data_IF_796453977358
#
_entry.id   IF_796453977358
#
_cell.length_a   1.000
_cell.length_b   1.000
_cell.length_c   1.000
_cell.angle_alpha   90.00
_cell.angle_beta   90.00
_cell.angle_gamma   90.00
#
_symmetry.space_group_name_H-M   'P 1'
#
loop_
_entity.id
_entity.type
_entity.pdbx_description
1 polymer ?
#
# COMPACT_ATOMS: atom_id res chain seq x y z
N UNK A 1 -16.99 8.89 15.09
CA UNK A 1 -15.51 8.18 15.79
C UNK A 1 -14.56 9.08 15.36
N UNK A 2 -14.21 9.92 14.07
CA UNK A 2 -13.29 10.76 14.27
C UNK A 2 -13.64 12.18 15.32
N UNK A 3 -14.76 12.51 15.49
CA UNK A 3 -14.80 13.50 16.39
C UNK A 3 -14.42 13.45 17.61
N UNK A 4 -14.52 11.90 18.19
CA UNK A 4 -13.83 11.77 19.18
C UNK A 4 -12.02 11.37 19.62
N UNK A 5 -11.71 11.10 17.96
CA UNK A 5 -10.36 10.04 18.10
C UNK A 5 -9.55 12.28 18.17
N UNK A 6 -10.40 13.02 17.14
CA UNK A 6 -9.84 14.48 17.55
C UNK A 6 -10.19 14.81 18.35
N UNK A 7 -11.24 14.93 19.25
CA UNK A 7 -11.24 15.46 20.95
C UNK A 7 -10.15 15.07 21.85
N UNK A 8 -9.87 14.07 21.22
CA UNK A 8 -8.58 13.15 22.49
C UNK A 8 -7.21 13.78 21.89
N UNK A 9 -7.20 14.16 20.49
CA UNK A 9 -5.61 14.05 20.05
C UNK A 9 -5.56 16.15 20.45
N UNK A 10 -6.86 16.51 20.45
CA UNK A 10 -6.50 17.97 20.70
C UNK A 10 -6.35 18.32 22.33
N UNK A 11 -6.54 16.99 23.21
CA UNK A 11 -6.96 17.00 24.77
C UNK A 11 -5.45 16.90 25.11
N UNK A 12 -5.73 16.99 25.93
CA UNK A 12 -3.88 17.00 27.39
C UNK A 12 -4.15 16.11 28.05
N UNK A 13 -5.21 15.35 28.21
CA UNK A 13 -5.82 14.21 29.13
C UNK A 13 -4.93 13.19 28.85
N UNK A 14 -4.37 12.66 29.87
CA UNK A 14 -4.02 11.04 29.07
C UNK A 14 -5.19 10.18 29.18
N UNK A 15 -4.83 9.06 27.87
CA UNK A 15 -6.30 8.56 28.10
C UNK A 15 -6.55 7.07 28.20
N UNK A 16 -4.51 6.23 28.11
CA UNK A 16 -4.36 5.13 28.27
C UNK A 16 -4.10 4.77 29.79
N UNK A 17 -5.16 3.32 30.45
CA UNK A 17 -4.58 3.68 31.87
C UNK A 17 -3.88 2.16 32.36
N UNK A 18 -2.91 2.67 32.99
CA UNK A 18 -1.69 1.31 33.33
C UNK A 18 -2.22 0.04 33.52
N UNK A 19 -3.49 0.23 34.16
CA UNK A 19 -4.12 -1.46 34.26
C UNK A 19 -5.31 -1.55 33.62
N UNK A 20 -5.07 -1.09 32.22
CA UNK A 20 -6.11 -1.84 30.96
C UNK A 20 -5.67 -3.26 30.81
N UNK A 21 -6.76 -4.33 30.78
CA UNK A 21 -6.92 -5.45 30.67
C UNK A 21 -6.31 -5.53 29.11
N UNK A 22 -5.51 -6.25 28.97
CA UNK A 22 -4.92 -6.67 27.31
C UNK A 22 -4.88 -8.12 26.82
N UNK A 23 -5.26 -8.19 26.06
CA UNK A 23 -5.51 -9.56 25.09
C UNK A 23 -3.81 -9.34 24.53
N UNK A 24 -3.15 -10.74 24.39
CA UNK A 24 -2.03 -10.94 23.33
C UNK A 24 -2.10 -9.79 22.73
N UNK A 25 -3.02 -9.79 21.51
CA UNK A 25 -3.06 -8.94 20.17
C UNK A 25 -2.72 -7.30 20.28
N UNK A 26 -3.62 -7.12 21.72
CA UNK A 26 -3.47 -5.66 22.58
C UNK A 26 -2.19 -5.14 22.69
N UNK A 27 -1.58 -6.81 23.97
CA UNK A 27 0.01 -6.40 24.58
C UNK A 27 0.62 -6.02 23.76
N UNK A 28 0.89 -6.81 22.20
CA UNK A 28 1.35 -6.58 20.92
C UNK A 28 1.55 -5.24 20.40
N UNK A 29 0.41 -4.73 19.76
CA UNK A 29 0.77 -3.47 19.39
C UNK A 29 1.12 -2.28 20.94
N UNK A 30 0.50 -2.28 21.47
CA UNK A 30 1.05 -1.38 23.26
C UNK A 30 2.50 -1.66 23.09
N UNK A 31 2.83 -2.96 23.01
CA UNK A 31 4.58 -3.23 23.36
C UNK A 31 5.38 -2.66 21.91
N UNK A 32 4.80 -3.08 20.89
CA UNK A 32 5.34 -2.41 20.02
C UNK A 32 5.79 -0.70 19.80
N UNK A 33 4.40 -0.16 20.34
CA UNK A 33 4.61 1.78 20.64
C UNK A 33 5.58 1.73 21.25
N UNK A 34 5.75 1.11 22.38
CA UNK A 34 6.50 1.41 24.02
C UNK A 34 7.88 1.29 23.22
N UNK A 35 8.55 0.23 22.17
CA UNK A 35 9.92 -0.17 21.92
C UNK A 35 10.63 1.35 20.52
N UNK A 36 9.10 1.73 19.89
CA UNK A 36 9.44 2.98 19.38
C UNK A 36 9.51 4.15 20.03
N UNK A 37 9.20 4.40 21.50
CA UNK A 37 9.17 5.04 22.23
C UNK A 37 10.75 5.10 22.97
N UNK A 38 11.26 3.83 22.87
CA UNK A 38 12.57 3.76 23.32
C UNK A 38 13.35 3.91 23.34
N UNK A 39 13.44 3.88 21.41
CA UNK A 39 14.84 3.94 20.52
C UNK A 39 14.85 5.21 19.87
N UNK A 40 16.00 5.80 19.67
CA UNK A 40 16.14 6.56 18.47
C UNK A 40 15.56 6.84 17.58
N UNK A 41 15.00 7.89 17.38
CA UNK A 41 13.94 8.26 16.13
C UNK A 41 14.49 7.77 14.69
N UNK A 42 15.67 8.15 14.63
CA UNK A 42 16.33 8.14 13.06
C UNK A 42 16.25 6.42 12.82
N UNK A 43 16.58 5.42 13.84
CA UNK A 43 16.24 3.97 13.44
C UNK A 43 14.78 3.83 12.74
N UNK A 44 13.86 4.84 12.38
CA UNK A 44 12.50 4.43 11.82
C UNK A 44 11.61 5.16 10.74
N UNK A 45 11.96 4.52 10.10
CA UNK A 45 10.86 5.29 8.61
C UNK A 45 9.30 5.70 8.84
N UNK A 46 8.45 5.42 8.52
CA UNK A 46 7.19 5.47 8.81
C UNK A 46 6.13 4.32 9.88
N UNK A 47 5.13 4.59 10.49
CA UNK A 47 4.03 3.75 10.22
C UNK A 47 3.11 3.34 9.34
N UNK A 48 3.55 2.37 9.35
CA UNK A 48 2.62 1.74 8.00
C UNK A 48 1.43 1.18 8.49
N UNK A 49 -0.08 1.77 7.91
CA UNK A 49 -1.22 0.81 8.41
C UNK A 49 -2.25 0.36 7.02
N UNK A 50 -1.43 -1.41 6.83
CA UNK A 50 -2.22 -2.01 6.18
C UNK A 50 -3.57 -2.29 6.75
N UNK A 51 -4.41 -2.61 4.95
CA UNK A 51 -6.25 -2.19 5.29
C UNK A 51 -6.40 -1.14 5.46
N UNK A 52 -5.81 0.19 5.87
CA UNK A 52 -6.67 1.61 5.37
C UNK A 52 -7.86 1.71 4.78
N UNK A 53 -9.15 1.88 5.20
CA UNK A 53 -10.51 2.11 5.03
C UNK A 53 -10.62 3.87 5.01
N UNK A 54 -10.60 3.98 6.02
CA UNK A 54 -10.70 5.35 6.22
C UNK A 54 -9.98 6.43 7.53
N UNK A 55 -10.05 7.69 7.16
CA UNK A 55 -8.97 8.75 8.15
C UNK A 55 -9.73 8.34 9.78
N UNK A 56 -10.12 7.64 10.18
CA UNK A 56 -10.13 7.19 11.83
C UNK A 56 -9.05 6.34 12.02
N UNK A 57 -8.56 5.70 10.87
CA UNK A 57 -7.68 4.33 11.04
C UNK A 57 -6.13 5.36 11.40
N UNK A 58 -5.80 6.39 10.60
CA UNK A 58 -5.04 7.12 10.69
C UNK A 58 -4.86 7.78 12.32
N UNK A 59 -6.35 8.37 11.98
CA UNK A 59 -5.99 9.06 13.33
C UNK A 59 -5.76 8.21 15.00
N UNK A 60 -6.44 6.99 14.88
CA UNK A 60 -6.30 6.08 15.69
C UNK A 60 -4.48 5.95 16.00
N UNK A 61 -3.97 5.64 15.22
CA UNK A 61 -2.33 5.04 15.33
C UNK A 61 -1.51 6.83 15.72
N UNK A 62 -2.33 7.82 15.61
CA UNK A 62 -1.21 9.12 15.86
C UNK A 62 -2.37 9.15 17.39
N UNK A 63 -2.78 8.92 17.87
CA UNK A 63 -3.80 8.86 19.36
C UNK A 63 -2.80 7.87 19.58
N UNK A 64 -2.66 6.72 19.10
CA UNK A 64 -1.79 5.58 20.36
C UNK A 64 -0.50 6.09 20.37
N UNK A 65 0.43 6.42 19.51
CA UNK A 65 2.05 7.04 18.93
C UNK A 65 1.68 7.75 20.93
N UNK A 66 1.16 8.24 20.84
CA UNK A 66 0.88 9.95 21.68
C UNK A 66 1.23 9.04 23.08
N UNK A 67 -0.40 8.10 22.87
CA UNK A 67 -1.01 7.79 24.50
C UNK A 67 0.48 6.87 24.94
N UNK A 68 1.02 6.18 24.14
CA UNK A 68 2.66 5.09 24.17
C UNK A 68 3.57 5.87 24.62
N UNK A 69 3.91 7.14 24.17
CA UNK A 69 5.17 8.38 25.10
C UNK A 69 6.30 8.35 23.89
N UNK A 70 5.46 8.07 22.80
CA UNK A 70 6.56 8.48 21.57
C UNK A 70 6.47 10.29 21.54
N UNK A 71 7.29 10.59 21.55
CA UNK A 71 7.86 11.86 21.74
C UNK A 71 7.63 12.78 20.37
N UNK A 72 8.77 11.99 19.63
CA UNK A 72 8.39 12.48 17.79
C UNK A 72 7.30 11.36 17.11
N UNK A 73 6.24 11.89 17.13
CA UNK A 73 5.98 10.55 16.00
C UNK A 73 6.61 10.32 14.97
N UNK A 74 5.83 9.07 14.66
CA UNK A 74 6.67 8.77 13.10
C UNK A 74 5.50 8.97 11.94
N UNK A 75 5.53 8.94 11.01
CA UNK A 75 4.97 9.68 9.71
C UNK A 75 3.98 8.14 9.87
N UNK A 76 2.71 8.95 9.90
CA UNK A 76 1.32 7.45 9.32
C UNK A 76 1.38 7.57 8.20
N UNK A 77 1.15 6.30 7.44
CA UNK A 77 1.21 6.25 6.41
C UNK A 77 0.11 5.13 5.72
N UNK A 78 -1.03 5.69 5.30
CA UNK A 78 -1.94 4.58 4.92
C UNK A 78 -2.00 3.49 3.72
N UNK A 79 -1.82 2.59 3.47
CA UNK A 79 -1.77 1.79 2.63
C UNK A 79 -3.21 1.11 2.36
N UNK A 80 -3.62 1.47 1.40
CA UNK A 80 -5.07 1.18 0.62
C UNK A 80 -4.40 0.23 -0.51
N UNK A 81 -5.63 -0.99 0.16
CA UNK A 81 -5.07 -2.13 -0.89
C UNK A 81 -6.28 -2.93 -1.63
N UNK A 82 -7.80 -2.83 -1.22
CA UNK A 82 -9.02 -3.07 -2.28
C UNK A 82 -9.25 -1.73 -3.57
N UNK A 83 -10.13 -2.48 -3.82
CA UNK A 83 -10.77 -1.48 -5.10
C UNK A 83 -11.23 -0.08 -4.72
N UNK A 84 -11.84 -1.33 -3.45
CA UNK A 84 -13.16 0.50 -2.67
C UNK A 84 -12.20 1.03 -1.90
N UNK A 85 -11.12 0.65 -1.69
CA UNK A 85 -10.32 1.67 -0.85
C UNK A 85 -9.51 2.66 -1.59
N UNK A 86 -9.05 2.38 -2.62
CA UNK A 86 -8.67 2.81 -3.61
C UNK A 86 -9.39 4.15 -3.99
N UNK A 87 -10.23 3.49 -4.42
CA UNK A 87 -11.62 4.80 -4.88
C UNK A 87 -11.94 5.73 -4.03
N UNK A 88 -12.10 5.80 -2.72
CA UNK A 88 -12.33 6.30 -1.61
C UNK A 88 -11.02 6.76 -0.55
N UNK A 89 -9.67 6.59 -1.18
CA UNK A 89 -8.53 7.18 -0.73
C UNK A 89 -8.60 8.65 -1.07
N UNK A 90 -8.84 9.69 -2.23
CA UNK A 90 -8.86 10.90 -2.38
C UNK A 90 -9.73 11.68 -1.45
N UNK A 91 -10.94 10.92 -1.23
CA UNK A 91 -11.86 11.54 -0.21
C UNK A 91 -11.47 11.62 1.47
N UNK A 92 -10.68 10.35 1.55
CA UNK A 92 -9.59 10.03 3.47
C UNK A 92 -9.09 11.39 3.19
N UNK A 93 -8.17 11.42 2.24
CA UNK A 93 -7.22 11.88 2.17
C UNK A 93 -7.48 13.76 2.07
N UNK A 94 -8.43 13.90 1.13
CA UNK A 94 -9.20 15.78 1.54
C UNK A 94 -9.67 15.72 3.13
N UNK A 95 -10.04 14.46 3.55
CA UNK A 95 -10.56 14.51 5.00
C UNK A 95 -9.76 14.74 6.34
N UNK A 96 -8.53 14.30 6.16
CA UNK A 96 -7.63 13.97 6.98
C UNK A 96 -7.02 15.66 6.85
N UNK A 97 -7.17 15.96 5.24
CA UNK A 97 -6.16 17.12 5.39
C UNK A 97 -6.99 18.78 5.57
N UNK A 98 -8.33 18.36 5.75
CA UNK A 98 -9.44 19.27 6.25
C UNK A 98 -9.62 19.30 7.96
N UNK A 99 -9.10 18.41 8.77
CA UNK A 99 -8.60 18.43 9.76
C UNK A 99 -7.60 19.01 10.75
N UNK A 100 -7.82 20.48 10.29
CA UNK A 100 -6.69 21.05 11.60
C UNK A 100 -6.20 20.62 12.49
N UNK A 101 -6.53 19.37 13.31
CA UNK A 101 -5.24 19.13 13.85
C UNK A 101 -4.28 18.58 13.17
N UNK A 102 -4.76 17.19 12.17
CA UNK A 102 -4.19 16.73 11.11
C UNK A 102 -2.70 17.50 10.44
N UNK A 103 -3.60 18.76 9.61
CA UNK A 103 -2.74 19.19 8.75
C UNK A 103 -1.58 19.88 9.37
N UNK A 104 -1.40 20.55 10.61
CA UNK A 104 -0.89 21.21 11.51
C UNK A 104 0.05 19.93 11.91
N UNK A 105 -0.34 18.89 12.34
CA UNK A 105 0.37 17.87 12.83
C UNK A 105 1.39 17.36 11.77
N UNK A 106 0.92 17.38 10.55
CA UNK A 106 1.95 16.74 9.35
C UNK A 106 3.05 17.35 8.72
N UNK A 107 2.91 18.84 9.45
CA UNK A 107 3.73 20.26 9.01
C UNK A 107 4.41 19.67 7.32
N UNK A 108 2.63 19.72 6.48
CA UNK A 108 3.09 19.90 5.27
C UNK A 108 3.54 18.46 3.92
N UNK A 109 3.73 17.67 4.83
CA UNK A 109 4.25 16.53 4.46
C UNK A 109 3.46 14.99 4.55
N UNK A 110 2.91 14.39 3.64
CA UNK A 110 1.89 13.04 3.78
C UNK A 110 2.59 12.39 2.60
N UNK A 111 2.47 10.81 3.49
CA UNK A 111 3.15 9.70 2.75
C UNK A 111 2.01 8.87 2.28
N UNK A 112 1.50 8.20 1.12
CA UNK A 112 0.51 7.05 1.28
C UNK A 112 1.13 6.03 0.51
N UNK A 113 0.56 4.99 0.88
CA UNK A 113 1.09 3.69 0.31
C UNK A 113 0.47 3.15 -0.45
N UNK A 114 0.49 2.65 -2.08
CA UNK A 114 -0.69 1.96 -2.65
C UNK A 114 0.07 0.62 -2.99
N UNK A 115 -0.75 -0.64 -2.59
CA UNK A 115 -0.81 -2.40 -3.17
C UNK A 115 -1.20 -2.72 -4.62
N UNK A 116 -0.05 -2.88 -5.18
CA UNK A 116 -0.20 -2.97 -6.66
C UNK A 116 -1.21 -5.07 -6.53
N UNK A 117 -0.48 -5.22 -5.84
CA UNK A 117 -0.52 -7.12 -5.68
C UNK A 117 -1.54 -7.50 -4.85
N UNK A 118 -2.14 -6.51 -3.67
CA UNK A 118 -3.66 -6.95 -2.78
C UNK A 118 -4.26 -6.50 -3.64
N UNK A 119 -4.19 -5.33 -4.49
CA UNK A 119 -5.65 -4.63 -5.52
C UNK A 119 -5.76 -5.38 -6.49
N UNK A 120 -4.80 -5.91 -7.29
CA UNK A 120 -5.15 -7.32 -8.24
C UNK A 120 -5.88 -8.28 -8.04
N UNK A 121 -5.51 -8.98 -6.92
CA UNK A 121 -5.95 -10.55 -5.48
C UNK A 121 -7.68 -9.28 -6.10
N UNK A 122 -8.05 -8.14 -5.33
CA UNK A 122 -9.03 -8.09 -5.25
C UNK A 122 -10.07 -8.00 -6.59
N UNK A 123 -9.39 -7.38 -7.23
CA UNK A 123 -10.29 -7.35 -8.48
C UNK A 123 -9.98 -6.94 -10.12
N UNK A 124 -9.06 -7.84 -9.90
CA UNK A 124 -8.29 -8.15 -11.54
C UNK A 124 -7.08 -7.49 -11.33
N UNK A 125 -5.98 -7.52 -11.99
CA UNK A 125 -4.94 -6.79 -12.29
C UNK A 125 -5.15 -5.13 -12.96
N UNK A 126 -6.08 -5.50 -14.79
CA UNK A 126 -5.96 -4.64 -15.14
C UNK A 126 -7.15 -3.33 -14.25
N UNK A 127 -8.09 -3.55 -13.71
CA UNK A 127 -8.79 -2.67 -13.10
C UNK A 127 -8.16 -1.89 -12.00
N UNK A 128 -7.34 -2.44 -10.95
CA UNK A 128 -6.55 -2.65 -10.26
C UNK A 128 -5.59 -1.28 -10.78
N UNK A 129 -5.07 -1.62 -11.79
CA UNK A 129 -3.89 -0.81 -12.34
C UNK A 129 -4.40 0.41 -12.88
N UNK A 130 -5.87 0.66 -13.72
CA UNK A 130 -6.60 1.56 -13.31
C UNK A 130 -6.65 2.40 -12.64
N UNK A 131 -7.35 1.72 -11.85
CA UNK A 131 -7.62 2.14 -10.51
C UNK A 131 -6.48 3.12 -9.11
N UNK A 132 -5.29 2.18 -9.76
CA UNK A 132 -4.18 3.03 -8.86
C UNK A 132 -3.87 4.44 -9.96
N UNK A 133 -4.04 4.12 -11.26
CA UNK A 133 -3.88 5.20 -11.63
C UNK A 133 -4.22 6.66 -11.41
N UNK A 134 -5.79 6.36 -11.58
CA UNK A 134 -7.22 7.61 -11.27
C UNK A 134 -7.28 7.90 -9.49
N UNK A 135 -6.18 7.21 -8.97
CA UNK A 135 -6.44 7.32 -7.44
C UNK A 135 -4.88 8.28 -6.98
N UNK A 136 -3.86 8.16 -7.57
CA UNK A 136 -3.02 8.98 -7.45
C UNK A 136 -2.99 10.32 -7.80
N UNK A 137 -3.82 10.49 -8.94
CA UNK A 137 -3.84 11.80 -9.86
C UNK A 137 -4.88 12.42 -9.04
N UNK A 138 -5.68 12.07 -8.18
CA UNK A 138 -6.93 12.62 -7.72
C UNK A 138 -6.29 12.89 -5.87
N UNK A 139 -5.70 12.13 -5.79
CA UNK A 139 -4.49 12.27 -4.49
C UNK A 139 -3.61 13.06 -5.07
N UNK A 140 -3.22 13.62 -5.66
CA UNK A 140 -2.44 14.71 -6.28
C UNK A 140 -2.69 15.88 -6.20
N UNK A 141 -4.26 16.08 -6.92
CA UNK A 141 -4.76 17.06 -7.02
C UNK A 141 -5.28 17.58 -5.48
N UNK A 142 -5.29 16.81 -4.76
CA UNK A 142 -5.84 17.44 -3.30
C UNK A 142 -4.91 18.17 -2.43
N UNK A 143 -3.91 17.10 -2.45
CA UNK A 143 -2.42 17.71 -2.18
C UNK A 143 -1.96 19.01 -2.06
N UNK A 144 -1.93 19.21 -3.67
CA UNK A 144 -2.00 20.13 -4.31
C UNK A 144 -2.75 21.88 -3.62
N UNK A 145 -4.07 21.25 -3.48
CA UNK A 145 -5.12 21.82 -2.97
C UNK A 145 -4.75 22.47 -1.86
N UNK A 146 -4.42 21.62 -1.02
CA UNK A 146 -4.13 21.81 0.78
C UNK A 146 -2.59 22.32 0.74
N UNK A 147 -1.52 22.09 0.09
CA UNK A 147 -0.41 23.07 0.08
C UNK A 147 0.70 22.03 0.19
N UNK A 148 0.17 20.58 0.78
CA UNK A 148 0.82 19.18 0.90
C UNK A 148 1.76 18.60 0.30
N UNK A 149 3.19 18.13 0.17
CA UNK A 149 3.91 17.63 -0.95
C UNK A 149 3.50 15.70 0.11
N UNK A 150 2.96 15.65 -1.23
CA UNK A 150 2.56 13.96 -1.47
C UNK A 150 3.86 13.19 -1.69
N UNK A 151 4.11 12.52 -1.09
CA UNK A 151 4.76 11.23 -1.29
C UNK A 151 4.05 10.16 -2.09
N UNK A 152 4.05 9.12 -3.19
CA UNK A 152 3.48 8.00 -2.97
C UNK A 152 4.91 7.04 -2.89
N UNK A 153 4.21 5.83 -1.77
CA UNK A 153 5.20 4.59 -1.78
C UNK A 153 4.32 2.97 -2.31
N UNK A 154 5.17 2.80 -3.46
CA UNK A 154 5.13 1.87 -4.08
C UNK A 154 4.97 0.40 -3.33
N UNK A 155 4.02 -0.31 -3.47
CA UNK A 155 3.94 -1.62 -2.72
C UNK A 155 4.64 -2.65 -3.64
N UNK A 156 4.78 -3.89 -3.11
CA UNK A 156 4.67 -5.04 -4.32
C UNK A 156 3.72 -5.09 -5.16
N UNK A 157 4.81 -5.91 -6.29
CA UNK A 157 3.85 -5.98 -7.68
C UNK A 157 3.27 -5.04 -8.60
N UNK A 158 3.86 -4.20 -8.16
CA UNK A 158 3.67 -3.40 -9.35
C UNK A 158 4.73 -2.67 -10.15
N UNK A 159 4.75 -2.73 -12.03
CA UNK A 159 5.49 -2.35 -12.41
C UNK A 159 6.62 -1.97 -12.15
N UNK A 160 6.91 -1.05 -11.36
CA UNK A 160 8.28 -0.10 -10.85
C UNK A 160 8.62 -1.19 -9.87
N UNK A 161 8.40 -2.15 -9.11
CA UNK A 161 9.50 -2.95 -8.22
C UNK A 161 9.69 -4.27 -8.39
N UNK A 162 9.30 -4.53 -9.92
CA UNK A 162 9.30 -6.31 -10.02
C UNK A 162 10.23 -6.41 -11.36
N UNK A 163 10.91 -5.06 -12.35
CA UNK A 163 11.94 -5.06 -13.40
C UNK A 163 10.88 -6.09 -14.32
N UNK A 164 9.35 -6.37 -14.16
CA UNK A 164 8.81 -6.90 -15.59
C UNK A 164 8.23 -6.24 -16.40
N UNK A 165 8.88 -5.28 -16.33
CA UNK A 165 9.42 -4.20 -17.40
C UNK A 165 10.15 -3.05 -17.41
N UNK A 166 11.08 -2.55 -17.79
CA UNK A 166 12.13 -1.45 -17.60
C UNK A 166 11.26 -0.04 -16.12
N UNK A 167 11.99 -0.65 -15.44
CA UNK A 167 11.66 0.52 -14.26
C UNK A 167 11.57 1.47 -14.43
N UNK A 168 12.74 2.08 -15.34
CA UNK A 168 13.19 3.61 -15.84
C UNK A 168 11.32 3.80 -16.26
N UNK A 169 10.94 3.28 -17.46
CA UNK A 169 9.97 3.72 -18.22
C UNK A 169 8.58 3.61 -17.27
N UNK A 170 8.55 2.56 -16.28
CA UNK A 170 7.40 2.76 -15.33
C UNK A 170 6.95 3.63 -14.21
N UNK A 171 8.65 4.54 -14.27
CA UNK A 171 8.45 5.85 -13.41
C UNK A 171 7.98 7.04 -14.27
N UNK A 172 8.50 7.10 -15.50
CA UNK A 172 8.28 8.10 -16.61
C UNK A 172 6.21 7.93 -16.94
N UNK A 173 6.07 6.91 -16.55
CA UNK A 173 4.52 6.34 -16.71
C UNK A 173 3.23 6.68 -15.77
N UNK A 174 3.93 7.57 -14.40
CA UNK A 174 3.17 7.67 -13.16
C UNK A 174 2.38 9.20 -13.73
N UNK A 175 1.44 9.19 -13.29
CA UNK A 175 0.21 10.15 -13.33
C UNK A 175 1.39 11.91 -13.69
N UNK A 176 1.30 12.59 -14.02
CA UNK A 176 1.39 13.63 -14.12
C UNK A 176 1.70 14.45 -12.70
N UNK A 177 2.93 15.32 -11.91
CA UNK A 177 2.47 15.91 -10.61
C UNK A 177 2.72 14.89 -9.36
N UNK A 178 2.69 14.18 -9.63
CA UNK A 178 2.45 12.34 -8.62
C UNK A 178 3.78 12.47 -8.16
N UNK A 179 5.26 12.47 -8.06
CA UNK A 179 6.62 11.97 -7.94
C UNK A 179 7.04 13.49 -7.66
N UNK A 180 7.09 14.65 -8.33
CA UNK A 180 7.55 16.06 -7.64
C UNK A 180 8.90 16.01 -6.72
N UNK A 181 9.87 15.19 -7.36
CA UNK A 181 11.11 14.70 -6.52
C UNK A 181 11.42 13.56 -5.57
N UNK A 182 9.91 13.25 -4.76
CA UNK A 182 10.04 12.15 -3.83
C UNK A 182 8.96 11.25 -4.55
N UNK A 183 9.82 9.95 -4.20
CA UNK A 183 9.20 8.80 -4.79
C UNK A 183 10.12 7.71 -3.66
N UNK A 184 8.97 6.58 -3.21
CA UNK A 184 9.61 5.35 -2.23
C UNK A 184 8.79 4.33 -2.98
N UNK A 185 9.90 3.29 -3.33
CA UNK A 185 9.74 2.11 -4.22
C UNK A 185 10.09 0.71 -3.42
N UNK A 186 9.49 0.04 -2.83
CA UNK A 186 9.62 -1.76 -2.27
C UNK A 186 10.77 -2.14 -3.19
N UNK A 187 12.01 -2.46 -3.09
CA UNK A 187 12.60 -3.68 -3.98
C UNK A 187 12.52 -5.13 -3.24
N UNK A 188 11.61 -5.71 -4.28
CA UNK A 188 11.39 -7.02 -3.98
C UNK A 188 12.30 -8.02 -3.40
N UNK A 189 11.77 -8.79 -2.93
CA UNK A 189 12.98 -9.81 -2.20
C UNK A 189 13.49 -10.90 -3.20
N UNK A 190 12.44 -10.85 -4.23
CA UNK A 190 12.95 -11.90 -5.22
C UNK A 190 13.86 -11.29 -6.40
N UNK A 191 14.08 -9.87 -6.44
CA UNK A 191 14.45 -9.11 -6.95
C UNK A 191 16.03 -8.46 -6.65
N UNK A 192 16.23 -8.64 -5.51
CA UNK A 192 17.17 -7.88 -4.79
C UNK A 192 18.34 -8.24 -5.39
N UNK A 193 18.94 -9.87 -5.74
CA UNK A 193 19.80 -10.07 -6.15
C UNK A 193 19.97 -9.60 -8.14
N UNK A 194 18.85 -9.57 -8.52
CA UNK A 194 19.16 -8.67 -9.82
C UNK A 194 19.43 -7.99 -9.88
N UNK A 195 19.36 -6.52 -8.87
CA UNK A 195 19.36 -5.10 -9.04
C UNK A 195 20.46 -4.54 -8.57
N UNK A 196 21.05 -5.82 -7.27
CA UNK A 196 22.38 -5.23 -6.55
C UNK A 196 23.34 -6.12 -6.20
N UNK A 197 23.53 -7.05 -6.29
CA UNK A 197 24.28 -8.49 -6.12
C UNK A 197 25.28 -8.20 -7.12
N UNK A 198 25.55 -7.71 -8.29
CA UNK A 198 26.45 -6.73 -8.98
C UNK A 198 27.06 -5.56 -9.08
N UNK A 199 27.96 -5.75 -8.77
CA UNK A 199 28.95 -4.19 -8.49
C UNK A 199 28.36 -2.79 -9.77
N UNK A 200 28.04 -3.37 -10.89
CA UNK A 200 27.50 -2.41 -12.58
C UNK A 200 26.35 -2.32 -12.23
N UNK A 201 25.15 -3.81 -12.08
CA UNK A 201 24.19 -3.60 -12.02
C UNK A 201 23.33 -3.14 -10.72
N UNK A 202 23.57 -3.07 -9.57
CA UNK A 202 23.90 -1.99 -8.44
C UNK A 202 23.64 -0.41 -8.76
N UNK A 203 24.79 -0.29 -9.78
CA UNK A 203 25.55 1.35 -10.31
C UNK A 203 24.00 1.42 -11.68
N UNK A 204 23.64 0.45 -12.05
CA UNK A 204 22.75 0.63 -13.10
C UNK A 204 21.23 1.02 -12.72
N UNK A 205 21.28 0.17 -11.08
CA UNK A 205 19.24 0.69 -10.93
C UNK A 205 19.41 1.49 -10.38
N UNK A 206 20.89 1.96 -9.39
CA UNK A 206 20.45 3.31 -8.92
C UNK A 206 20.69 4.50 -9.98
N UNK A 207 21.45 4.50 -10.84
CA UNK A 207 21.32 5.68 -11.98
C UNK A 207 19.97 5.69 -13.20
N UNK A 208 18.71 4.74 -12.84
CA UNK A 208 17.97 4.43 -13.54
C UNK A 208 16.51 5.15 -12.45
N UNK A 209 16.58 4.68 -11.14
CA UNK A 209 16.10 5.39 -10.22
C UNK A 209 16.25 6.75 -10.54
N UNK A 210 16.79 7.62 -10.21
CA UNK A 210 17.75 8.78 -10.35
C UNK A 210 17.33 9.83 -11.49
N UNK A 211 17.45 9.04 -13.07
CA UNK A 211 16.89 9.65 -13.81
C UNK A 211 15.52 9.75 -13.92
N UNK A 212 14.99 8.71 -13.78
CA UNK A 212 13.45 8.59 -14.12
C UNK A 212 12.62 9.18 -13.27
N UNK A 213 13.33 9.27 -12.32
CA UNK A 213 12.00 10.50 -10.91
C UNK A 213 12.94 11.70 -11.17
N UNK A 214 14.00 12.23 -11.69
CA UNK A 214 14.31 13.56 -12.37
C UNK A 214 13.22 13.97 -13.46
N UNK A 215 13.11 13.03 -14.30
CA UNK A 215 12.99 13.76 -15.45
C UNK A 215 11.25 13.24 -15.60
N UNK A 216 10.78 12.88 -15.03
CA UNK A 216 9.13 12.53 -14.52
C UNK A 216 8.99 13.96 -14.37
N UNK A 217 9.47 14.58 -13.89
CA UNK A 217 9.32 16.10 -12.45
C UNK A 217 9.36 17.45 -13.77
N UNK A 218 10.39 17.31 -14.40
CA UNK A 218 10.36 18.32 -15.46
C UNK A 218 9.77 18.19 -17.41
N UNK A 219 9.48 16.64 -17.41
CA UNK A 219 8.61 16.12 -18.66
C UNK A 219 7.91 15.09 -18.10
N UNK A 220 6.64 15.26 -17.65
CA UNK A 220 5.47 14.72 -17.38
C UNK A 220 4.61 14.00 -18.49
N UNK A 221 4.41 12.66 -18.15
CA UNK A 221 4.00 11.94 -19.83
C UNK A 221 2.68 12.67 -20.10
N UNK A 222 1.95 12.50 -21.41
CA UNK A 222 0.94 12.71 -21.83
C UNK A 222 -0.30 12.50 -21.02
N UNK A 223 -1.14 13.65 -20.51
CA UNK A 223 -2.51 13.17 -20.44
C UNK A 223 -3.30 12.43 -21.16
N UNK A 224 -3.75 11.13 -20.82
CA UNK A 224 -4.78 10.12 -20.90
C UNK A 224 -5.87 11.20 -21.53
N UNK A 225 -6.51 11.04 -23.22
CA UNK A 225 -7.36 11.34 -23.87
C UNK A 225 -9.28 11.30 -23.04
N UNK A 226 -9.71 11.94 -23.27
CA UNK A 226 -11.42 11.44 -22.85
C UNK A 226 -11.55 9.67 -23.27
N UNK A 227 -11.50 9.46 -24.19
CA UNK A 227 -11.89 8.32 -25.48
C UNK A 227 -10.67 7.25 -24.47
N UNK A 228 -9.51 7.35 -23.84
CA UNK A 228 -9.07 6.25 -23.19
C UNK A 228 -9.17 6.23 -21.97
N UNK A 229 -9.75 7.67 -20.97
CA UNK A 229 -10.31 7.19 -19.66
C UNK A 229 -11.84 6.67 -19.73
N UNK A 230 -12.68 6.90 -20.53
CA UNK A 230 -13.97 6.15 -20.87
C UNK A 230 -13.67 4.40 -21.29
N UNK A 231 -12.93 4.39 -22.03
CA UNK A 231 -12.70 3.00 -22.34
C UNK A 231 -11.46 1.91 -21.44
N UNK A 232 -10.92 2.31 -20.80
CA UNK A 232 -10.31 2.15 -19.45
C UNK A 232 -11.13 1.54 -18.32
N UNK A 233 -12.57 2.42 -17.93
CA UNK A 233 -13.90 2.37 -16.98
C UNK A 233 -14.41 1.48 -17.40
N UNK A 234 -14.76 1.24 -18.94
CA UNK A 234 -15.39 0.09 -19.36
C UNK A 234 -14.91 -1.21 -19.05
N UNK A 235 -13.81 -0.65 -19.49
CA UNK A 235 -12.54 -2.50 -19.42
C UNK A 235 -12.68 -2.92 -17.76
N UNK A 236 -12.75 -2.02 -17.44
CA UNK A 236 -11.94 -2.10 -15.55
C UNK A 236 -13.09 -3.01 -15.00
N UNK A 237 -14.77 -2.36 -15.34
CA UNK A 237 -15.85 -3.52 -14.99
C UNK A 237 -16.15 -4.75 -15.36
N UNK A 238 -16.02 -4.90 -16.71
CA UNK A 238 -15.98 -5.84 -17.19
C UNK A 238 -14.69 -7.26 -17.43
N UNK A 239 -13.26 -6.33 -16.83
CA UNK A 239 -12.44 -7.35 -16.43
C UNK A 239 -12.43 -8.02 -14.87
N UNK A 240 -13.61 -7.32 -13.87
CA UNK A 240 -13.41 -7.05 -12.87
C UNK A 240 -14.39 -8.31 -12.38
N UNK A 241 -15.86 -8.38 -13.00
CA UNK A 241 -16.30 -9.05 -12.81
C UNK A 241 -16.28 -10.46 -13.35
N UNK A 242 -15.84 -10.76 -14.80
CA UNK A 242 -15.01 -11.96 -15.13
C UNK A 242 -13.87 -12.76 -14.11
N UNK A 243 -12.75 -11.34 -13.25
CA UNK A 243 -12.38 -12.05 -12.55
C UNK A 243 -12.64 -12.47 -11.32
N UNK A 244 -13.88 -11.53 -10.85
CA UNK A 244 -14.25 -12.06 -9.56
C UNK A 244 -15.25 -13.48 -10.05
N UNK A 245 -15.69 -13.62 -11.17
CA UNK A 245 -16.82 -14.49 -11.41
C UNK A 245 -16.17 -16.21 -11.47
N UNK A 246 -14.78 -16.28 -11.75
CA UNK A 246 -13.88 -17.00 -11.29
C UNK A 246 -13.24 -16.87 -9.96
N UNK A 247 -12.42 -15.99 -9.36
CA UNK A 247 -11.61 -15.89 -8.36
C UNK A 247 -12.71 -15.76 -7.01
N UNK A 248 -13.71 -15.44 -7.04
CA UNK A 248 -15.05 -15.09 -5.66
C UNK A 248 -16.32 -16.12 -5.87
N UNK A 249 -16.70 -16.03 -6.84
CA UNK A 249 -18.27 -16.93 -6.99
C UNK A 249 -18.15 -18.13 -7.72
N UNK A 250 -16.89 -18.92 -8.38
CA UNK A 250 -17.37 -20.19 -8.85
C UNK A 250 -16.83 -20.83 -7.47
N UNK A 251 -17.52 -21.81 -6.71
CA UNK A 251 -17.29 -22.56 -5.34
C UNK A 251 -16.49 -23.90 -5.62
N UNK A 252 -15.87 -24.25 -6.30
CA UNK A 252 -15.15 -24.99 -7.18
C UNK A 252 -14.02 -24.56 -6.55
N UNK A 253 -13.72 -22.88 -6.94
CA UNK A 253 -12.29 -22.03 -7.26
C UNK A 253 -11.42 -22.34 -6.27
N UNK A 254 -11.26 -22.81 -5.11
CA UNK A 254 -10.46 -22.75 -3.90
C UNK A 254 -10.03 -24.57 -3.69
N UNK A 255 -10.83 -25.11 -4.41
CA UNK A 255 -10.39 -27.07 -4.17
C UNK A 255 -9.30 -26.69 -5.41
N UNK A 256 -9.93 -26.57 -6.44
CA UNK A 256 -8.70 -26.55 -7.89
C UNK A 256 -7.69 -25.54 -7.62
N UNK A 257 -7.51 -24.51 -6.94
CA UNK A 257 -6.52 -24.04 -6.74
C UNK A 257 -5.59 -24.64 -5.75
N UNK A 258 -5.93 -25.15 -4.68
CA UNK A 258 -5.07 -26.21 -3.68
C UNK A 258 -4.44 -26.81 -4.57
N UNK A 259 -5.67 -28.03 -5.52
CA UNK A 259 -4.88 -29.17 -6.33
C UNK A 259 -4.33 -29.18 -7.25
N UNK A 260 -4.47 -27.82 -7.75
CA UNK A 260 -3.50 -27.44 -9.15
C UNK A 260 -1.94 -26.66 -8.60
N UNK A 261 -2.13 -26.15 -7.38
CA UNK A 261 -0.79 -25.34 -7.19
C UNK A 261 -0.69 -26.41 -5.44
N UNK A 262 0.89 -25.56 -5.59
CA UNK A 262 1.36 -25.98 -4.36
C UNK A 262 1.50 -25.00 -2.79
N UNK A 263 -0.20 -24.42 -2.98
CA UNK A 263 -0.37 -23.49 -1.76
C UNK A 263 -0.36 -23.83 -0.60
N UNK A 264 -1.05 -25.50 -0.33
CA UNK A 264 -0.98 -26.11 0.80
C UNK A 264 0.42 -26.07 1.11
N UNK A 265 1.08 -26.89 0.15
CA UNK A 265 2.70 -27.62 0.71
C UNK A 265 3.37 -25.98 1.22
N UNK A 266 3.24 -25.18 0.51
CA UNK A 266 3.87 -23.59 1.21
C UNK A 266 4.01 -22.97 2.44
N UNK A 267 2.36 -23.12 2.61
CA UNK A 267 2.24 -22.79 4.11
C UNK A 267 2.34 -23.85 4.92
N UNK A 268 2.72 -25.00 4.77
CA UNK A 268 3.61 -25.95 5.48
C UNK A 268 4.84 -26.20 5.97
N UNK A 269 5.49 -25.98 4.67
CA UNK A 269 6.97 -25.92 5.08
C UNK A 269 7.79 -25.02 5.40
N UNK A 270 9.13 -24.95 5.46
CA UNK A 270 9.61 -24.61 6.53
C UNK A 270 10.53 -23.20 5.43
N UNK A 271 9.35 -22.44 4.72
CA UNK A 271 9.71 -21.20 3.48
C UNK A 271 9.12 -20.65 3.61
N UNK A 272 9.64 -18.97 4.36
CA UNK A 272 8.94 -18.23 4.87
C UNK A 272 8.40 -17.93 6.03
N UNK A 273 8.77 -16.74 6.46
CA UNK A 273 8.07 -16.19 8.38
C UNK A 273 7.08 -15.89 8.38
N UNK A 274 6.04 -16.01 7.60
CA UNK A 274 4.66 -15.26 7.78
C UNK A 274 3.98 -16.66 7.81
N UNK A 275 2.50 -16.78 8.23
CA UNK A 275 1.31 -17.33 7.87
C UNK A 275 0.82 -17.11 6.20
N UNK A 276 0.30 -18.28 5.57
CA UNK A 276 -0.14 -17.76 4.47
C UNK A 276 -1.54 -17.01 4.35
N UNK A 277 -2.34 -17.25 5.42
CA UNK A 277 -3.63 -16.88 5.50
C UNK A 277 -4.22 -16.01 6.58
N UNK A 278 -4.55 -15.25 7.24
CA UNK A 278 -5.16 -14.36 8.05
C UNK A 278 -6.16 -15.16 8.85
N UNK A 279 -6.82 -16.20 8.37
CA UNK A 279 -7.53 -16.67 9.00
C UNK A 279 -7.64 -18.00 8.07
N UNK A 280 -8.35 -19.29 8.74
CA UNK A 280 -8.27 -20.22 8.42
C UNK A 280 -10.17 -20.70 7.65
N UNK A 281 -9.90 -21.37 6.54
CA UNK A 281 -11.51 -21.42 5.87
C UNK A 281 -11.81 -20.04 5.22
N UNK A 282 -11.29 -19.21 5.37
CA UNK A 282 -12.56 -17.77 4.26
C UNK A 282 -11.96 -17.60 2.88
N UNK A 283 -11.71 -18.60 2.54
CA UNK A 283 -11.07 -18.66 1.28
C UNK A 283 -10.17 -17.72 0.31
N UNK A 284 -10.16 -17.20 -0.77
CA UNK A 284 -9.12 -16.90 -1.47
C UNK A 284 -8.91 -15.05 -0.53
N UNK A 285 -10.10 -14.73 -0.10
CA UNK A 285 -9.86 -13.09 0.75
C UNK A 285 -9.11 -13.67 1.76
N UNK A 286 -9.09 -14.61 2.44
CA UNK A 286 -8.23 -14.79 3.76
C UNK A 286 -6.89 -15.02 3.17
N UNK A 287 -6.25 -15.40 1.73
CA UNK A 287 -5.17 -15.50 1.63
C UNK A 287 -4.33 -14.45 1.23
N UNK A 288 -3.16 -14.35 1.45
CA UNK A 288 -1.93 -13.41 1.56
C UNK A 288 -1.63 -13.24 0.03
N UNK A 289 -1.29 -11.93 -0.43
CA UNK A 289 -1.24 -11.57 -1.50
C UNK A 289 0.25 -11.96 -1.96
N UNK A 290 1.22 -12.80 -1.06
CA UNK A 290 2.51 -13.36 -1.55
C UNK A 290 2.43 -14.62 -2.06
N UNK A 291 1.34 -15.47 -1.04
CA UNK A 291 0.64 -16.61 -1.06
C UNK A 291 0.63 -17.03 -2.82
N UNK A 292 -0.50 -16.28 -3.06
CA UNK A 292 -1.57 -15.99 -4.14
C UNK A 292 -0.22 -16.13 -5.33
N UNK A 293 0.24 -14.89 -5.29
CA UNK A 293 0.67 -15.33 -7.18
C UNK A 293 2.03 -16.17 -6.97
N UNK A 294 2.42 -16.75 -5.49
CA UNK A 294 3.80 -17.55 -5.67
C UNK A 294 3.37 -18.73 -6.20
N UNK A 295 2.02 -19.23 -5.45
CA UNK A 295 1.79 -21.00 -5.75
C UNK A 295 1.35 -20.73 -7.30
N UNK A 296 0.71 -19.56 -7.99
CA UNK A 296 0.54 -20.19 -9.33
C UNK A 296 1.46 -19.73 -10.50
N UNK A 297 2.25 -19.26 -10.11
CA UNK A 297 3.90 -18.78 -10.13
C UNK A 297 4.86 -20.40 -10.49
N UNK A 298 4.76 -20.88 -9.72
CA UNK A 298 5.34 -22.23 -9.41
C UNK A 298 4.40 -23.26 -10.65
N UNK A 299 3.35 -23.07 -10.98
CA UNK A 299 2.97 -23.98 -11.77
C UNK A 299 2.93 -23.33 -13.44
N UNK A 300 3.48 -22.16 -13.03
CA UNK A 300 3.93 -21.56 -14.54
C UNK A 300 2.79 -21.14 -15.15
N UNK A 301 1.48 -21.23 -14.72
CA UNK A 301 0.12 -20.55 -15.40
C UNK A 301 0.16 -19.50 -14.91
N UNK A 302 0.27 -18.79 -14.11
CA UNK A 302 0.23 -17.18 -13.61
C UNK A 302 -1.59 -16.23 -13.80
N UNK A 303 -2.41 -17.14 -13.62
CA UNK A 303 -3.66 -16.27 -13.50
C UNK A 303 -3.68 -14.97 -12.91
N UNK A 304 -3.10 -15.12 -11.66
CA UNK A 304 -3.22 -13.66 -10.81
C UNK A 304 -2.57 -12.74 -11.78
N UNK A 305 -2.26 -12.52 -12.72
CA UNK A 305 -1.71 -11.59 -13.63
C UNK A 305 -2.51 -11.23 -14.97
#
# INVERSE_FOLDING_TARGET
>A
RMEWLVSELKGKRPLLPPDLPMTEEIADVIGAMRVLAELPIDSFGPYIISMCTAPSDVLAVELLQRECGIRQTLPVVPLFERLADLQAAPASVEKLFSTDWYINHINGKQQVMVGYSDSGKDAGRLSAAWQLYVAQEEMAKVAKKYGVKLTLFHGRGGTVGRGGGPTHLAILSQPPDTINGSIRVTVQGEVIEFMFGEENLCFQSLQRFTAATLEHGMHPPVSPKPEWRKLMEEMAVVATEEYRSVVVKEPRFVEYFRSATPETEYGKMNIGSRPAKRKPGGGITTLRAIPWIFSWTQTRFHLPV
#
